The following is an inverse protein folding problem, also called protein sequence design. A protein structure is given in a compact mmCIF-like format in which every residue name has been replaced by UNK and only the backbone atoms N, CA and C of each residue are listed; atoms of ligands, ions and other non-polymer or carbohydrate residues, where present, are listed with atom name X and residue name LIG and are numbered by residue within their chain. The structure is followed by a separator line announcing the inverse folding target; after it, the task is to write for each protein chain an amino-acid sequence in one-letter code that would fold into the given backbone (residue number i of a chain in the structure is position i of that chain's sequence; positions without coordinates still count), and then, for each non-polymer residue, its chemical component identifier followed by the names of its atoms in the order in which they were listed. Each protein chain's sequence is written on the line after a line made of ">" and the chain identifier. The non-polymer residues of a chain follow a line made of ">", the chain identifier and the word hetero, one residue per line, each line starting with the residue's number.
data_IF_920535309680
#
_entry.id   IF_920535309680
#
_cell.length_a   1.000
_cell.length_b   1.000
_cell.length_c   1.000
_cell.angle_alpha   90.00
_cell.angle_beta   90.00
_cell.angle_gamma   90.00
#
_symmetry.space_group_name_H-M   'P 1'
#
loop_
_entity.id
_entity.type
_entity.pdbx_description
1 polymer ?
#
# COMPACT_ATOMS: atom_id res chain seq x y z
N UNK A 1 -18.93 3.89 -4.21
CA UNK A 1 -18.96 3.17 -3.01
C UNK A 1 -17.79 2.10 -3.96
N UNK A 2 -16.45 1.87 -2.70
CA UNK A 2 -15.61 1.17 -3.67
C UNK A 2 -15.86 -0.19 -3.22
N UNK A 3 -15.42 -1.23 -3.58
CA UNK A 3 -15.56 -2.56 -3.23
C UNK A 3 -14.66 -3.17 -3.56
N UNK A 4 -14.15 -5.02 -2.94
CA UNK A 4 -12.78 -5.72 -3.52
C UNK A 4 -11.86 -5.31 -2.43
N UNK A 5 -12.15 -4.46 -1.53
CA UNK A 5 -11.04 -3.60 -0.62
C UNK A 5 -10.64 -5.02 0.60
N UNK A 6 -9.29 -5.21 0.55
CA UNK A 6 -9.04 -6.15 1.81
C UNK A 6 -8.16 -5.97 3.23
N UNK A 7 -9.49 -5.14 4.22
CA UNK A 7 -8.93 -4.43 5.34
C UNK A 7 -8.15 -3.34 5.13
N UNK A 8 -9.04 -2.23 4.83
CA UNK A 8 -8.39 -0.73 4.35
C UNK A 8 -7.81 -0.25 5.85
N UNK A 9 -7.08 0.48 5.82
CA UNK A 9 -6.58 0.98 7.26
C UNK A 9 -6.42 2.56 7.18
N UNK A 10 -6.07 2.95 6.10
CA UNK A 10 -5.43 4.62 6.10
C UNK A 10 -5.83 4.70 4.76
N UNK A 11 -6.29 6.55 4.23
CA UNK A 11 -6.35 6.75 2.87
C UNK A 11 -5.38 8.33 2.81
N UNK A 12 -5.37 8.82 1.83
CA UNK A 12 -4.63 10.25 1.30
C UNK A 12 -4.91 10.35 0.19
N UNK A 13 -5.21 11.50 -0.09
CA UNK A 13 -5.75 12.16 -1.39
C UNK A 13 -4.71 12.72 -2.04
N UNK A 14 -4.91 12.18 -3.86
CA UNK A 14 -3.86 12.63 -5.04
C UNK A 14 -4.23 13.62 -5.75
N UNK A 15 -5.17 14.68 -6.11
CA UNK A 15 -6.07 15.59 -6.82
C UNK A 15 -7.20 14.29 -6.78
N UNK A 16 -7.42 13.80 -8.22
CA UNK A 16 -8.28 12.80 -8.40
C UNK A 16 -8.56 11.84 -7.58
N UNK A 17 -7.09 11.34 -7.20
CA UNK A 17 -7.33 9.92 -6.88
C UNK A 17 -6.88 9.91 -5.36
N UNK A 18 -7.77 8.17 -4.97
CA UNK A 18 -7.27 7.72 -3.32
C UNK A 18 -6.01 7.12 -3.33
N UNK A 19 -5.49 7.12 -2.57
CA UNK A 19 -4.77 5.70 -2.31
C UNK A 19 -5.12 4.80 -0.86
N UNK A 20 -5.38 3.96 -0.84
CA UNK A 20 -5.92 3.46 0.70
C UNK A 20 -4.67 1.70 0.66
N UNK A 21 -4.24 1.72 1.60
CA UNK A 21 -3.61 0.77 2.46
C UNK A 21 -4.41 -0.13 3.08
N UNK A 22 -4.11 -1.42 2.63
CA UNK A 22 -4.94 -2.92 2.68
C UNK A 22 -3.69 -3.48 3.49
N UNK A 23 -4.23 -3.85 4.76
CA UNK A 23 -3.89 -4.48 5.70
C UNK A 23 -3.63 -6.12 5.09
N UNK A 24 -4.37 -6.38 4.15
CA UNK A 24 -4.02 -7.55 3.93
C UNK A 24 -4.30 -8.16 1.43
N UNK A 25 -4.08 -6.85 1.47
CA UNK A 25 -3.66 -6.22 0.48
C UNK A 25 -2.94 -5.25 -0.55
N UNK A 26 -1.78 -4.80 0.32
CA UNK A 26 -0.86 -3.76 -0.12
C UNK A 26 -1.38 -2.05 -0.50
N UNK A 27 -1.23 -1.78 -1.55
CA UNK A 27 -1.70 -0.28 -1.70
C UNK A 27 -2.53 -0.42 -2.83
N UNK A 28 -3.78 0.13 -2.72
CA UNK A 28 -4.62 0.32 -3.91
C UNK A 28 -4.94 1.41 -3.97
N UNK A 29 -4.64 2.06 -5.57
CA UNK A 29 -5.29 3.33 -5.98
C UNK A 29 -6.90 3.72 -6.47
N UNK A 30 -7.72 4.52 -6.06
CA UNK A 30 -8.99 4.10 -6.64
C UNK A 30 -9.06 5.53 -7.29
N UNK A 31 -9.96 5.95 -8.38
CA UNK A 31 -10.82 6.60 -8.78
C UNK A 31 -11.62 7.74 -7.81
N UNK A 32 -12.70 8.67 -8.24
CA UNK A 32 -13.00 9.09 -8.01
C UNK A 32 -15.13 8.25 -8.19
N UNK A 33 -14.90 7.77 -8.61
CA UNK A 33 -16.21 6.41 -8.61
C UNK A 33 -16.15 5.44 -7.38
N UNK A 34 -14.67 5.72 -7.05
CA UNK A 34 -14.21 4.23 -5.82
C UNK A 34 -13.68 3.20 -6.48
N UNK A 35 -13.25 2.89 -8.08
CA UNK A 35 -13.17 1.88 -8.78
C UNK A 35 -11.57 1.92 -9.10
N UNK A 36 -11.10 0.63 -8.20
CA UNK A 36 -9.42 0.36 -8.37
C UNK A 36 -9.10 0.42 -9.89
N UNK A 37 -8.04 1.36 -9.62
CA UNK A 37 -7.01 2.02 -11.04
C UNK A 37 -5.65 1.09 -11.09
N UNK A 38 -5.14 0.63 -9.73
CA UNK A 38 -3.80 0.50 -9.90
C UNK A 38 -3.58 -0.25 -8.11
N UNK A 39 -3.16 -1.64 -8.01
CA UNK A 39 -2.15 -1.94 -6.82
C UNK A 39 -0.97 -2.19 -6.90
N UNK A 40 -0.52 -1.51 -5.68
CA UNK A 40 0.91 -1.54 -5.60
C UNK A 40 1.24 -1.91 -3.87
N UNK A 41 2.62 -2.90 -4.43
CA UNK A 41 3.17 -3.58 -3.30
C UNK A 41 2.35 -4.99 -2.59
N UNK A 42 1.31 -5.45 -3.62
CA UNK A 42 0.67 -6.87 -3.10
C UNK A 42 1.69 -7.59 -2.79
N UNK A 43 2.34 -8.11 -2.01
CA UNK A 43 3.05 -9.70 -1.58
C UNK A 43 2.57 -10.67 -1.69
N UNK A 44 3.36 -11.54 -3.17
CA UNK A 44 2.79 -12.86 -4.08
C UNK A 44 2.43 -13.96 -3.01
N UNK A 45 3.09 -13.70 -1.71
CA UNK A 45 3.28 -15.08 -0.95
C UNK A 45 1.72 -14.56 0.36
N UNK A 46 0.51 -14.90 -0.25
CA UNK A 46 -0.98 -14.63 0.74
C UNK A 46 -0.72 -14.69 2.13
N UNK A 47 -0.05 -16.08 2.21
CA UNK A 47 0.62 -16.11 3.81
C UNK A 47 1.42 -15.21 4.60
N UNK A 48 2.03 -14.30 3.78
CA UNK A 48 2.90 -13.00 4.98
C UNK A 48 1.79 -11.82 4.42
N UNK A 49 0.98 -11.90 3.97
CA UNK A 49 -0.13 -10.71 4.05
C UNK A 49 -1.05 -10.54 5.30
N UNK A 50 -0.92 -9.17 6.23
CA UNK A 50 -1.87 -9.10 7.23
C UNK A 50 -0.93 -9.94 8.68
N UNK A 51 0.22 -9.77 8.42
CA UNK A 51 1.08 -10.49 9.36
C UNK A 51 2.18 -9.50 9.95
N UNK A 52 2.29 -9.68 11.11
CA UNK A 52 3.40 -8.75 11.78
C UNK A 52 4.60 -9.52 12.52
N UNK A 53 4.92 -10.48 11.73
CA UNK A 53 5.82 -11.47 12.32
C UNK A 53 7.35 -11.58 10.93
N UNK A 54 6.61 -11.32 9.94
CA UNK A 54 7.37 -11.97 8.74
C UNK A 54 8.99 -11.17 9.01
N UNK A 55 10.20 -11.98 8.68
CA UNK A 55 11.28 -11.52 8.85
C UNK A 55 11.69 -10.31 7.79
N UNK A 56 12.38 -9.33 8.05
CA UNK A 56 12.97 -8.51 7.06
C UNK A 56 13.26 -8.88 5.71
N UNK A 57 14.64 -10.39 6.32
CA UNK A 57 14.77 -11.39 4.99
C UNK A 57 13.93 -12.01 4.50
N UNK A 58 13.05 -11.70 4.92
CA UNK A 58 11.71 -12.73 3.73
C UNK A 58 11.03 -11.91 3.21
N UNK A 59 10.96 -11.05 3.28
CA UNK A 59 10.18 -9.61 2.30
C UNK A 59 11.03 -9.49 1.13
N UNK A 60 10.51 -9.57 0.17
CA UNK A 60 11.25 -9.29 -0.94
C UNK A 60 10.83 -7.64 -0.80
N UNK A 61 11.93 -6.88 -1.43
CA UNK A 61 11.76 -5.24 -1.86
C UNK A 61 10.50 -4.84 -2.87
N UNK A 62 10.01 -3.62 -2.37
CA UNK A 62 8.52 -3.03 -3.02
C UNK A 62 7.34 -3.76 -2.57
N UNK A 63 7.48 -5.18 -1.59
CA UNK A 63 6.13 -6.15 -1.10
C UNK A 63 5.60 -5.55 0.50
N UNK A 64 4.28 -5.33 0.70
CA UNK A 64 3.79 -5.62 1.80
C UNK A 64 3.66 -6.53 2.71
N UNK A 65 3.55 -6.32 4.35
CA UNK A 65 3.08 -7.44 5.35
C UNK A 65 2.48 -6.94 5.90
N UNK A 66 1.96 -5.95 6.39
CA UNK A 66 0.69 -5.52 7.01
C UNK A 66 0.78 -3.89 6.58
N UNK A 67 0.35 -3.40 5.86
CA UNK A 67 0.67 -1.87 5.26
C UNK A 67 -0.50 -1.39 6.31
N UNK A 68 -0.24 0.10 6.83
CA UNK A 68 -1.54 0.99 7.41
C UNK A 68 -1.11 2.00 7.45
N UNK A 69 0.03 3.01 7.68
CA UNK A 69 -0.02 4.43 7.28
C UNK A 69 0.01 4.60 6.11
N UNK A 70 -0.36 5.63 5.49
CA UNK A 70 0.07 6.21 4.17
C UNK A 70 0.00 8.03 4.15
N UNK A 71 0.99 8.28 3.14
CA UNK A 71 1.10 9.77 3.21
C UNK A 71 1.82 9.83 1.66
N UNK A 72 1.10 10.68 0.88
CA UNK A 72 1.45 11.55 -0.34
C UNK A 72 2.89 12.37 0.43
N UNK A 73 3.97 12.56 -0.79
CA UNK A 73 4.67 13.83 -0.83
C UNK A 73 4.28 15.11 -2.03
N UNK A 74 4.73 16.41 -1.93
CA UNK A 74 4.39 16.87 -3.28
C UNK A 74 4.94 16.73 -4.56
N UNK A 75 5.63 16.09 -4.62
CA UNK A 75 5.98 15.26 -6.03
C UNK A 75 5.29 14.32 -5.81
N UNK A 76 4.78 13.48 -5.14
CA UNK A 76 3.30 12.66 -5.32
C UNK A 76 3.86 11.25 -5.21
N UNK A 77 5.18 11.22 -4.45
CA UNK A 77 5.49 9.65 -4.13
C UNK A 77 4.86 9.60 -2.79
N UNK A 78 4.54 8.29 -2.79
CA UNK A 78 4.04 7.67 -1.69
C UNK A 78 4.84 6.59 -0.84
N UNK A 79 4.56 6.91 0.74
CA UNK A 79 5.89 6.94 1.77
C UNK A 79 4.30 5.67 2.17
N UNK A 80 5.02 4.62 2.84
CA UNK A 80 3.87 3.27 2.99
C UNK A 80 4.51 2.82 4.32
N UNK A 81 3.96 2.78 5.56
CA UNK A 81 3.94 2.32 7.17
C UNK A 81 3.71 0.95 6.90
N UNK A 82 4.68 -0.23 6.95
CA UNK A 82 4.22 -1.57 7.50
C UNK A 82 4.05 -1.74 9.07
N UNK A 83 2.77 -1.99 9.73
CA UNK A 83 2.81 -2.35 11.01
C UNK A 83 3.17 -3.53 11.20
N UNK A 84 4.35 -4.29 11.12
CA UNK A 84 5.45 -5.28 11.51
C UNK A 84 5.76 -4.76 12.90
N UNK A 85 6.17 -5.89 13.73
CA UNK A 85 7.42 -6.05 14.61
C UNK A 85 8.27 -5.73 14.58
N UNK A 86 8.98 -5.33 13.29
CA UNK A 86 10.32 -4.45 12.82
C UNK A 86 10.38 -3.30 12.68
N UNK A 87 9.28 -2.73 12.42
CA UNK A 87 9.15 -1.34 11.84
C UNK A 87 9.51 -1.08 10.18
N UNK A 88 8.91 -1.01 9.19
CA UNK A 88 9.19 -0.46 8.06
C UNK A 88 8.31 0.55 7.37
N UNK A 89 9.35 1.55 6.57
CA UNK A 89 8.92 2.71 6.19
C UNK A 89 9.37 2.29 4.39
N UNK A 90 8.60 2.36 3.64
CA UNK A 90 8.97 2.19 2.15
C UNK A 90 8.66 3.50 1.14
N UNK A 91 9.06 4.25 0.37
CA UNK A 91 9.18 4.98 -0.40
C UNK A 91 8.88 4.35 -1.71
N UNK A 92 7.79 4.75 -2.24
CA UNK A 92 7.09 4.29 -3.95
C UNK A 92 7.19 5.63 -4.49
N UNK A 93 7.93 5.80 -5.54
CA UNK A 93 8.89 6.95 -6.36
C UNK A 93 7.76 6.90 -8.08
N UNK A 94 7.05 7.64 -7.88
CA UNK A 94 6.13 7.94 -9.29
C UNK A 94 6.98 8.03 -9.89
N UNK A 95 7.32 7.47 -11.25
CA UNK A 95 7.85 7.83 -12.69
C UNK A 95 6.93 8.19 -13.41
N UNK A 96 7.36 8.77 -14.47
CA UNK A 96 6.64 9.40 -15.53
C UNK A 96 5.95 8.06 -16.42
N UNK A 97 5.30 8.71 -17.14
CA UNK A 97 4.66 7.67 -18.02
C UNK A 97 5.37 7.04 -18.84
N UNK A 98 5.57 5.68 -18.98
CA UNK A 98 6.41 5.28 -20.64
C UNK A 98 5.13 5.40 -21.64
#
# INVERSE_FOLDING_TARGET
>A
VADGLRRPTDLAFRGEVVAVTELAGGVKILDKSGKVIALLGENPDPKQRGQNGVAPTQVAPAHFTAPHGLAYDPAGNLYVQDWNRYGRITKLVKIAKQ
#
